data_IF_856479765864
#
_entry.id   IF_856479765864
#
_cell.length_a   1.000
_cell.length_b   1.000
_cell.length_c   1.000
_cell.angle_alpha   90.00
_cell.angle_beta   90.00
_cell.angle_gamma   90.00
#
_symmetry.space_group_name_H-M   'P 1'
#
loop_
_entity.id
_entity.type
_entity.pdbx_description
1 polymer ?
#
# COMPACT_ATOMS: atom_id res chain seq x y z
N UNK A 1 1.07 -18.16 14.56
CA UNK A 1 0.59 -17.51 12.91
C UNK A 1 2.49 -17.64 12.71
N UNK A 2 2.54 -18.79 12.01
CA UNK A 2 3.93 -19.15 11.79
C UNK A 2 4.89 -18.14 10.76
N UNK A 3 6.06 -17.55 10.59
CA UNK A 3 6.46 -16.40 10.12
C UNK A 3 6.55 -16.29 8.44
N UNK A 4 5.86 -18.04 8.02
CA UNK A 4 6.13 -18.12 6.74
C UNK A 4 4.57 -17.74 6.29
N UNK A 5 3.57 -18.65 7.29
CA UNK A 5 2.29 -17.53 6.66
C UNK A 5 1.78 -16.06 6.60
N UNK A 6 2.92 -15.83 7.49
CA UNK A 6 2.27 -13.79 7.14
C UNK A 6 3.25 -13.53 6.03
N UNK A 7 4.59 -13.88 5.65
CA UNK A 7 5.18 -13.74 4.31
C UNK A 7 4.38 -13.96 2.83
N UNK A 8 3.61 -15.53 2.96
CA UNK A 8 2.40 -15.95 2.24
C UNK A 8 1.35 -14.84 1.93
N UNK A 9 1.10 -14.12 3.00
CA UNK A 9 0.08 -13.21 2.81
C UNK A 9 0.26 -12.20 2.08
N UNK A 10 1.38 -11.42 2.78
CA UNK A 10 2.13 -10.01 2.09
C UNK A 10 2.04 -9.97 0.71
N UNK A 11 2.82 -11.32 0.42
CA UNK A 11 3.31 -11.44 -1.25
C UNK A 11 1.48 -11.62 -1.89
N UNK A 12 0.84 -12.50 -1.80
CA UNK A 12 -0.25 -12.79 -2.55
C UNK A 12 -1.21 -11.05 -2.12
N UNK A 13 -0.89 -10.81 -1.88
CA UNK A 13 -1.81 -9.03 -1.86
C UNK A 13 -0.64 -8.00 -2.79
N UNK A 14 0.74 -8.22 -2.24
CA UNK A 14 1.82 -7.61 -3.66
C UNK A 14 1.09 -8.30 -5.16
N UNK A 15 1.06 -9.24 -5.31
CA UNK A 15 0.97 -9.81 -6.33
C UNK A 15 -0.64 -9.37 -6.84
N UNK A 16 -1.68 -9.82 -6.07
CA UNK A 16 -2.95 -8.97 -6.33
C UNK A 16 -2.94 -7.88 -6.83
N UNK A 17 -1.78 -6.56 -6.21
CA UNK A 17 -1.82 -5.36 -6.43
C UNK A 17 -0.82 -5.28 -7.93
N UNK A 18 0.35 -5.93 -8.05
CA UNK A 18 0.68 -5.74 -9.42
C UNK A 18 0.16 -6.57 -10.64
N UNK A 19 -0.76 -7.62 -10.09
CA UNK A 19 -1.47 -8.39 -11.70
C UNK A 19 -1.92 -7.40 -12.36
N UNK A 20 -2.46 -6.78 -11.75
CA UNK A 20 -2.94 -5.76 -13.59
C UNK A 20 -2.51 -5.11 -14.80
N UNK A 21 -1.38 -4.56 -14.07
CA UNK A 21 -0.34 -3.57 -14.49
C UNK A 21 0.30 -4.97 -15.15
N UNK A 22 0.82 -6.25 -14.82
CA UNK A 22 2.03 -6.91 -15.13
C UNK A 22 0.63 -7.90 -16.44
N UNK A 23 -0.38 -7.77 -16.57
CA UNK A 23 -1.20 -8.47 -17.36
C UNK A 23 -1.04 -7.43 -18.57
N UNK A 24 -1.77 -6.36 -18.11
CA UNK A 24 -2.35 -5.21 -19.17
C UNK A 24 -0.47 -5.06 -19.61
N UNK A 25 0.35 -5.05 -18.98
CA UNK A 25 1.86 -4.95 -20.23
C UNK A 25 1.92 -6.35 -20.78
N UNK A 26 1.78 -7.39 -20.45
CA UNK A 26 1.88 -8.59 -21.15
C UNK A 26 1.28 -8.87 -22.16
N UNK A 27 -0.01 -8.44 -22.24
CA UNK A 27 -1.12 -8.26 -23.05
C UNK A 27 -0.68 -7.49 -24.41
N UNK A 28 -0.54 -6.37 -24.04
CA UNK A 28 0.10 -5.21 -25.05
C UNK A 28 1.48 -5.29 -25.65
N UNK A 29 1.96 -6.54 -25.39
CA UNK A 29 3.73 -7.09 -26.09
C UNK A 29 3.06 -7.78 -27.30
N UNK A 30 1.92 -8.78 -26.68
CA UNK A 30 1.22 -9.53 -27.76
C UNK A 30 0.56 -9.37 -29.25
N UNK A 31 -0.28 -7.78 -28.89
CA UNK A 31 -1.47 -7.09 -29.60
C UNK A 31 -0.44 -6.46 -30.45
N UNK A 32 0.01 -6.40 -31.75
CA UNK A 32 0.19 -5.45 -32.33
C UNK A 32 0.12 -4.08 -33.02
N UNK A 33 -1.62 -4.28 -31.67
CA UNK A 33 -2.34 -3.10 -32.52
C UNK A 33 -2.47 -2.16 -30.79
N UNK A 34 -1.57 -2.59 -29.76
CA UNK A 34 -1.14 -1.99 -28.78
C UNK A 34 0.11 -1.01 -29.03
N UNK A 35 -0.03 0.45 -28.63
CA UNK A 35 1.49 0.89 -28.13
C UNK A 35 2.24 0.33 -27.16
N UNK A 36 3.30 0.17 -28.03
CA UNK A 36 4.60 -0.77 -27.66
C UNK A 36 4.84 -0.26 -26.16
N UNK A 37 5.12 1.62 -26.41
CA UNK A 37 5.66 1.95 -24.76
C UNK A 37 4.55 1.93 -23.77
N UNK A 38 3.62 2.20 -24.59
CA UNK A 38 2.80 1.68 -22.96
C UNK A 38 2.67 0.32 -22.58
N UNK A 39 2.77 -0.55 -23.01
CA UNK A 39 3.16 -2.15 -22.70
C UNK A 39 4.22 -2.20 -21.64
N UNK A 40 5.50 -1.28 -22.59
CA UNK A 40 6.29 -1.11 -21.84
C UNK A 40 6.39 -0.61 -20.12
N UNK A 41 5.52 0.76 -20.35
CA UNK A 41 5.68 1.52 -18.56
C UNK A 41 4.56 0.77 -18.13
N UNK A 42 3.81 0.01 -18.56
CA UNK A 42 2.31 -1.09 -17.78
C UNK A 42 3.71 -2.43 -16.94
N UNK A 43 4.40 -2.66 -17.91
CA UNK A 43 5.55 -3.57 -17.36
C UNK A 43 6.39 -3.17 -15.99
N UNK A 44 6.78 -2.35 -16.54
CA UNK A 44 7.91 -1.48 -15.31
C UNK A 44 6.83 -1.34 -14.17
N UNK A 45 6.24 -0.42 -14.01
CA UNK A 45 5.38 -0.17 -13.08
C UNK A 45 4.66 -1.59 -12.06
N UNK A 46 4.40 -2.53 -12.86
CA UNK A 46 4.52 -3.45 -12.38
C UNK A 46 5.33 -4.53 -11.81
N UNK A 47 5.95 -4.58 -12.43
CA UNK A 47 7.59 -5.31 -12.06
C UNK A 47 7.74 -4.35 -10.56
N UNK A 48 8.31 -2.90 -10.88
CA UNK A 48 8.45 -2.18 -9.60
C UNK A 48 7.46 -2.60 -8.59
N UNK A 49 6.25 -2.86 -8.77
CA UNK A 49 5.41 -2.92 -7.54
C UNK A 49 5.88 -4.47 -7.02
N UNK A 50 5.49 -5.36 -7.29
CA UNK A 50 6.01 -6.47 -7.40
C UNK A 50 7.71 -7.03 -6.68
N UNK A 51 8.35 -6.11 -6.95
CA UNK A 51 10.28 -5.87 -6.51
C UNK A 51 9.48 -5.51 -4.95
N UNK A 52 9.14 -3.91 -5.15
CA UNK A 52 9.30 -3.17 -4.00
C UNK A 52 8.15 -4.34 -3.07
N UNK A 53 6.89 -4.80 -3.26
CA UNK A 53 6.38 -5.96 -2.38
C UNK A 53 6.90 -7.06 -1.61
N UNK A 54 7.76 -7.52 -2.92
CA UNK A 54 8.93 -8.82 -2.78
C UNK A 54 9.86 -8.38 -0.94
N UNK A 55 10.62 -6.73 -1.75
CA UNK A 55 11.38 -6.82 -0.40
C UNK A 55 10.69 -6.36 0.85
N UNK A 56 9.69 -5.76 0.52
CA UNK A 56 8.66 -5.65 1.71
C UNK A 56 8.14 -6.91 2.66
N UNK A 57 7.85 -8.21 2.06
CA UNK A 57 7.54 -9.20 2.52
C UNK A 57 8.74 -9.70 3.09
N UNK A 58 9.97 -9.90 2.68
CA UNK A 58 11.51 -10.46 3.53
C UNK A 58 11.76 -9.57 4.61
N UNK A 59 11.76 -7.56 4.36
CA UNK A 59 12.15 -6.94 5.10
C UNK A 59 11.16 -6.87 6.99
N UNK A 60 10.04 -7.49 6.24
CA UNK A 60 9.05 -7.21 7.71
C UNK A 60 9.43 -8.08 8.23
N UNK A 61 10.26 -9.17 8.54
CA UNK A 61 10.52 -10.49 9.28
C UNK A 61 11.52 -10.14 10.50
N UNK A 62 12.08 -8.91 10.30
CA UNK A 62 13.37 -8.83 11.64
C UNK A 62 12.96 -7.78 12.31
N UNK A 63 13.79 -7.78 13.54
CA UNK A 63 13.68 -7.77 14.99
C UNK A 63 12.39 -7.56 15.80
N UNK A 64 11.97 -7.52 16.53
CA UNK A 64 11.43 -7.12 17.72
C UNK A 64 12.15 -5.81 18.44
N UNK A 65 11.67 -4.30 18.55
CA UNK A 65 12.20 -3.72 19.59
C UNK A 65 12.58 -4.11 20.74
N UNK A 66 14.26 -3.84 20.83
CA UNK A 66 14.51 -4.21 22.20
C UNK A 66 14.60 -3.37 23.41
N UNK A 67 13.13 -4.49 24.22
CA UNK A 67 12.82 -3.47 25.54
C UNK A 67 13.72 -3.09 26.17
N UNK A 68 14.12 -2.45 27.39
CA UNK A 68 15.25 -1.96 28.58
C UNK A 68 14.82 -3.14 29.57
N UNK A 69 15.23 -3.80 30.53
CA UNK A 69 15.46 -4.42 31.36
C UNK A 69 14.06 -3.69 32.70
N UNK A 70 13.12 -4.72 33.28
CA UNK A 70 11.84 -4.09 33.81
C UNK A 70 10.93 -3.56 32.64
N UNK A 71 11.37 -3.22 31.49
CA UNK A 71 9.82 -2.30 30.63
C UNK A 71 8.58 -3.24 30.03
N UNK A 72 7.43 -3.21 30.51
CA UNK A 72 6.14 -4.14 30.52
C UNK A 72 5.71 -2.99 29.24
N UNK A 73 5.58 -4.25 28.47
CA UNK A 73 4.84 -3.93 27.04
C UNK A 73 3.28 -3.90 27.44
N UNK A 74 2.83 -2.66 27.31
CA UNK A 74 1.09 -2.54 27.31
C UNK A 74 0.50 -2.88 26.00
N UNK A 75 0.84 -2.48 24.90
CA UNK A 75 0.62 -2.85 23.65
C UNK A 75 1.16 -2.50 22.60
N UNK A 76 0.96 -3.25 21.39
CA UNK A 76 1.72 -3.27 20.47
C UNK A 76 0.68 -3.16 19.04
N UNK A 77 0.83 -2.01 18.68
CA UNK A 77 -0.14 -1.95 17.32
C UNK A 77 0.75 -1.69 15.96
N UNK A 78 -0.15 -2.31 14.87
CA UNK A 78 -0.35 -2.08 13.40
C UNK A 78 -0.69 -1.36 12.87
N UNK A 79 -0.39 -0.05 12.03
CA UNK A 79 -1.36 0.40 11.54
C UNK A 79 -2.90 -0.03 10.86
N UNK A 80 -3.79 0.41 10.82
CA UNK A 80 -4.81 -0.49 9.64
C UNK A 80 -4.80 -0.06 8.84
N UNK A 81 -4.35 -1.46 8.01
CA UNK A 81 -4.87 -1.69 6.58
C UNK A 81 -5.88 -1.37 5.80
N UNK A 82 -7.21 -1.13 6.58
CA UNK A 82 -8.69 -0.91 5.80
C UNK A 82 -8.84 0.28 5.01
N UNK A 83 -8.01 1.59 5.29
CA UNK A 83 -8.28 2.71 4.31
C UNK A 83 -7.09 2.82 3.04
N UNK A 84 -6.81 1.73 3.14
CA UNK A 84 -5.79 1.69 2.38
C UNK A 84 -6.40 0.50 1.30
N UNK A 85 -7.37 -0.17 1.42
CA UNK A 85 -7.80 -1.19 0.59
C UNK A 85 -9.09 -0.60 -0.18
N UNK A 86 -9.72 -0.04 0.89
CA UNK A 86 -11.15 0.96 0.88
C UNK A 86 -10.54 1.95 -0.48
N UNK A 87 -9.18 2.82 -0.71
CA UNK A 87 -9.21 3.37 -1.64
C UNK A 87 -8.85 2.71 -2.99
N UNK A 88 -8.09 1.18 -2.73
CA UNK A 88 -8.17 0.51 -4.02
C UNK A 88 -9.23 -0.04 -4.61
N UNK A 89 -10.20 -0.07 -3.37
CA UNK A 89 -11.73 -0.87 -4.19
C UNK A 89 -12.42 0.44 -4.65
N UNK A 90 -12.16 1.47 -4.22
CA UNK A 90 -13.03 2.68 -4.68
C UNK A 90 -12.14 3.13 -6.27
N UNK A 91 -11.07 2.48 -6.62
CA UNK A 91 -10.61 3.04 -7.58
C UNK A 91 -11.15 1.83 -8.98
N UNK A 92 -11.94 0.73 -8.74
CA UNK A 92 -12.38 -0.26 -9.69
C UNK A 92 -13.43 -0.10 -10.63
N UNK A 93 -14.49 0.66 -10.02
CA UNK A 93 -15.28 1.43 -10.65
C UNK A 93 -14.92 3.11 -11.62
N UNK A 94 -13.78 3.45 -10.88
CA UNK A 94 -13.75 4.23 -12.15
C UNK A 94 -12.51 3.96 -13.34
N UNK A 95 -11.67 2.57 -13.04
CA UNK A 95 -10.91 1.22 -14.49
C UNK A 95 -12.16 1.00 -15.08
N UNK A 96 -13.14 0.50 -14.55
CA UNK A 96 -14.23 -0.08 -15.45
C UNK A 96 -15.00 1.09 -16.21
N UNK A 97 -15.12 1.90 -15.57
CA UNK A 97 -15.72 2.60 -16.84
C UNK A 97 -15.01 3.52 -17.38
N UNK A 98 -13.47 3.59 -17.39
CA UNK A 98 -12.81 4.62 -18.49
C UNK A 98 -12.46 3.37 -19.49
N UNK A 99 -12.45 1.80 -19.62
CA UNK A 99 -12.24 0.97 -20.36
C UNK A 99 -13.19 0.35 -20.74
N UNK A 100 -14.58 0.70 -20.73
CA UNK A 100 -15.92 0.97 -21.00
C UNK A 100 -15.82 1.93 -22.00
N UNK A 101 -15.76 3.07 -21.31
CA UNK A 101 -15.94 4.08 -22.17
C UNK A 101 -14.59 4.15 -23.65
N UNK A 102 -13.60 3.20 -23.36
CA UNK A 102 -12.51 3.41 -24.44
C UNK A 102 -12.98 2.38 -25.45
N UNK A 103 -13.78 1.10 -25.18
CA UNK A 103 -14.05 0.24 -25.98
C UNK A 103 -15.35 0.44 -27.01
N UNK A 104 -16.85 1.34 -26.14
CA UNK A 104 -17.76 1.59 -26.58
C UNK A 104 -18.00 2.71 -27.64
N UNK A 105 -16.85 3.65 -26.53
CA UNK A 105 -17.26 4.73 -27.32
C UNK A 105 -16.35 5.64 -28.41
N UNK A 106 -16.62 6.11 -29.47
CA UNK A 106 -16.10 6.75 -31.01
C UNK A 106 -15.98 8.34 -30.85
N UNK A 107 -15.79 8.97 -29.22
CA UNK A 107 -15.39 10.18 -28.62
C UNK A 107 -14.37 10.33 -28.72
N UNK A 108 -13.63 11.45 -28.65
CA UNK A 108 -12.30 12.25 -28.34
C UNK A 108 -11.57 11.17 -27.09
N UNK A 109 -10.61 10.20 -27.27
CA UNK A 109 -9.81 10.41 -26.16
C UNK A 109 -9.55 10.89 -24.92
N UNK A 110 -10.14 11.97 -24.57
CA UNK A 110 -10.02 12.30 -23.43
C UNK A 110 -11.30 11.73 -22.58
N UNK A 111 -12.06 11.56 -23.00
CA UNK A 111 -13.62 10.93 -22.30
C UNK A 111 -13.14 9.52 -21.63
N UNK A 112 -12.45 8.05 -22.31
CA UNK A 112 -12.05 7.22 -21.28
C UNK A 112 -10.77 8.39 -20.09
N UNK A 113 -9.88 8.71 -20.82
CA UNK A 113 -8.96 9.46 -19.76
C UNK A 113 -8.73 9.77 -18.47
N UNK A 114 -9.84 10.90 -18.63
CA UNK A 114 -10.06 11.27 -17.25
C UNK A 114 -10.78 10.42 -15.71
N UNK A 115 -11.33 9.24 -16.17
CA UNK A 115 -11.77 8.42 -15.09
C UNK A 115 -10.27 6.94 -14.78
N UNK A 116 -9.63 7.61 -15.94
CA UNK A 116 -8.21 6.16 -16.05
C UNK A 116 -7.62 6.88 -15.00
N UNK A 117 -7.38 8.32 -15.69
CA UNK A 117 -6.68 9.30 -14.34
C UNK A 117 -6.88 9.46 -12.89
N UNK A 118 -8.53 9.34 -12.67
CA UNK A 118 -8.86 9.59 -11.33
C UNK A 118 -8.97 7.94 -10.60
N UNK A 119 -8.95 6.96 -11.51
CA UNK A 119 -8.77 5.49 -10.90
C UNK A 119 -7.14 5.46 -10.28
N UNK A 120 -6.76 5.51 -11.42
CA UNK A 120 -5.35 5.35 -11.24
C UNK A 120 -4.49 6.16 -9.99
N UNK A 121 -5.02 7.29 -9.70
CA UNK A 121 -4.87 8.35 -8.56
C UNK A 121 -4.93 7.63 -7.33
N UNK A 122 -6.17 7.36 -7.18
CA UNK A 122 -6.96 6.60 -6.09
C UNK A 122 -6.18 5.05 -5.85
N UNK A 123 -6.02 4.21 -6.87
CA UNK A 123 -5.18 3.08 -6.98
C UNK A 123 -3.43 3.44 -6.09
N UNK A 124 -2.73 4.18 -6.56
CA UNK A 124 -1.50 4.23 -6.16
C UNK A 124 -1.31 4.81 -5.10
N UNK A 125 -2.74 5.98 -4.55
CA UNK A 125 -2.85 6.46 -2.94
C UNK A 125 -2.90 5.49 -2.11
N UNK A 126 -3.63 4.47 -2.57
CA UNK A 126 -4.12 3.38 -1.88
C UNK A 126 -2.38 2.32 -1.57
N UNK A 127 -2.22 1.86 -2.95
CA UNK A 127 -0.95 1.28 -2.94
C UNK A 127 0.18 1.86 -2.29
N UNK A 128 0.44 2.95 -1.88
CA UNK A 128 1.68 4.10 -1.06
C UNK A 128 1.13 4.14 0.12
N UNK A 129 0.00 3.92 0.49
CA UNK A 129 -0.81 4.15 2.22
C UNK A 129 -0.64 2.72 2.59
N UNK A 130 -0.45 1.67 2.09
CA UNK A 130 -0.42 -0.26 2.17
C UNK A 130 1.29 -0.29 2.24
N UNK A 131 1.85 0.17 1.56
CA UNK A 131 3.28 -0.26 1.86
C UNK A 131 3.71 0.82 2.75
N UNK A 132 3.47 2.22 3.02
CA UNK A 132 3.76 2.86 4.29
C UNK A 132 3.50 1.56 5.34
N UNK A 133 1.95 0.99 5.67
CA UNK A 133 1.34 0.99 6.83
C UNK A 133 2.40 -0.67 6.97
N UNK A 134 2.76 -1.22 6.18
CA UNK A 134 4.13 -1.98 6.35
C UNK A 134 5.08 -1.93 7.22
N UNK A 135 5.39 -0.81 7.21
CA UNK A 135 6.73 -0.96 7.89
C UNK A 135 6.73 0.23 9.39
N UNK A 136 5.38 0.50 9.48
CA UNK A 136 5.30 1.46 10.58
C UNK A 136 4.46 0.06 11.81
N UNK A 137 5.26 0.43 13.34
CA UNK A 137 5.15 -0.44 14.39
C UNK A 137 5.17 0.85 15.38
N UNK A 138 3.96 0.91 16.48
CA UNK A 138 3.65 1.54 17.29
C UNK A 138 3.55 0.87 18.29
N UNK A 139 4.50 0.86 19.29
CA UNK A 139 4.67 0.09 20.62
C UNK A 139 4.30 1.33 21.69
N UNK A 140 3.50 0.79 22.88
CA UNK A 140 3.16 1.08 23.82
C UNK A 140 3.60 0.64 25.15
N UNK A 141 4.75 1.50 26.04
CA UNK A 141 5.33 0.73 26.87
C UNK A 141 4.74 1.27 28.43
N UNK A 142 5.20 0.94 29.37
CA UNK A 142 4.56 1.60 30.91
C UNK A 142 5.75 3.31 31.18
N UNK A 143 6.95 3.23 30.54
CA UNK A 143 7.85 4.23 30.28
C UNK A 143 8.35 5.00 29.21
N UNK A 144 7.96 4.46 28.10
CA UNK A 144 8.01 5.15 26.47
C UNK A 144 6.59 4.85 25.69
N UNK A 145 6.45 5.41 24.59
CA UNK A 145 5.90 5.32 23.09
C UNK A 145 7.07 5.47 22.10
N UNK A 146 7.12 4.02 21.54
CA UNK A 146 8.07 4.44 20.33
C UNK A 146 7.38 3.82 19.09
N UNK A 147 7.74 4.60 17.99
CA UNK A 147 7.32 4.69 16.79
C UNK A 147 8.45 4.09 15.82
N UNK A 148 8.33 2.75 15.48
CA UNK A 148 9.60 2.73 14.58
C UNK A 148 9.10 2.45 13.44
N UNK A 149 9.57 2.86 12.29
CA UNK A 149 9.56 3.06 10.66
C UNK A 149 10.66 2.59 10.51
N UNK A 150 10.71 1.54 9.12
CA UNK A 150 11.26 0.27 8.87
C UNK A 150 11.49 0.14 7.44
N UNK A 151 11.52 1.59 6.52
CA UNK A 151 11.67 1.16 4.79
C UNK A 151 13.06 0.68 4.62
N UNK A 152 13.87 1.33 4.54
CA UNK A 152 15.46 1.38 4.20
C UNK A 152 16.63 1.43 5.24
N UNK A 153 16.09 2.11 6.39
CA UNK A 153 17.03 2.09 7.84
C UNK A 153 15.92 2.43 8.72
N UNK A 154 16.56 1.82 10.14
CA UNK A 154 15.50 1.65 11.29
C UNK A 154 15.42 3.04 11.51
N UNK A 155 14.45 3.98 11.36
CA UNK A 155 14.43 5.02 12.33
C UNK A 155 13.02 4.80 13.88
N UNK A 156 13.92 4.10 14.99
CA UNK A 156 13.11 4.60 16.49
C UNK A 156 12.84 5.53 17.22
N UNK A 157 11.48 6.36 16.91
CA UNK A 157 11.34 7.87 17.41
C UNK A 157 10.97 7.17 19.07
N UNK A 158 11.45 7.69 19.90
CA UNK A 158 11.03 7.30 21.39
C UNK A 158 10.96 8.58 22.03
N UNK A 159 9.26 8.57 22.62
CA UNK A 159 8.63 9.47 23.53
C UNK A 159 8.56 9.12 25.21
N UNK A 160 8.96 9.89 25.73
CA UNK A 160 8.60 9.57 27.34
C UNK A 160 7.31 9.84 27.27
N UNK A 161 6.49 8.58 28.48
CA UNK A 161 5.17 9.30 28.12
C UNK A 161 4.70 9.89 28.81
N UNK A 162 6.03 11.15 30.34
CA UNK A 162 5.60 12.05 31.05
C UNK A 162 5.44 13.05 29.88
N UNK A 163 6.15 13.13 28.85
CA UNK A 163 6.35 14.72 28.24
C UNK A 163 5.12 14.44 27.12
N UNK A 164 4.30 13.39 27.22
CA UNK A 164 2.76 13.67 26.41
C UNK A 164 1.56 14.88 26.93
N UNK A 165 1.22 16.20 26.49
CA UNK A 165 0.66 16.95 26.86
C UNK A 165 -0.65 16.54 26.80
N UNK A 166 -0.82 16.87 25.11
CA UNK A 166 -2.38 16.14 24.53
C UNK A 166 -2.19 15.58 23.17
N UNK A 167 -3.67 14.53 23.50
CA UNK A 167 -3.23 13.63 22.34
C UNK A 167 -4.05 14.38 21.38
N UNK A 168 -4.16 14.39 20.00
CA UNK A 168 -5.53 14.78 18.94
C UNK A 168 -5.44 13.41 18.31
N UNK A 169 -6.74 13.07 17.72
CA UNK A 169 -6.62 12.41 16.40
C UNK A 169 -7.39 13.21 15.37
N UNK A 170 -7.37 12.83 13.93
CA UNK A 170 -7.40 13.45 12.99
C UNK A 170 -7.97 12.00 12.11
N UNK A 171 -9.07 11.93 11.50
CA UNK A 171 -9.45 11.05 10.88
C UNK A 171 -10.01 11.38 9.28
N UNK A 172 -9.15 10.35 8.49
CA UNK A 172 -9.25 11.20 7.27
C UNK A 172 -11.19 10.28 6.99
N UNK A 173 -11.18 10.79 5.74
CA UNK A 173 -13.25 10.29 5.04
C UNK A 173 -12.93 8.88 5.09
N UNK A 174 -11.77 8.39 3.89
CA UNK A 174 -12.05 6.66 4.02
C UNK A 174 -11.93 6.14 5.57
N UNK A 175 -10.78 6.40 6.33
CA UNK A 175 -10.77 6.13 7.75
C UNK A 175 -11.99 6.24 8.57
N UNK A 176 -13.10 7.21 8.73
CA UNK A 176 -14.25 7.35 9.25
C UNK A 176 -15.11 6.09 8.40
N UNK A 177 -15.25 5.95 7.61
CA UNK A 177 -15.80 4.95 6.41
C UNK A 177 -15.38 3.63 6.78
N UNK A 178 -14.41 3.20 7.07
CA UNK A 178 -13.60 1.83 7.63
C UNK A 178 -13.47 1.62 8.65
N UNK A 179 -13.86 2.86 9.63
CA UNK A 179 -14.00 2.34 10.90
C UNK A 179 -11.95 1.85 11.55
#
# INVERSE_FOLDING_TARGET
MSAILRLGSRLLVTIMIAFPFLLAGGYGILDPAFPELVAIVCLLLGAGLMCLGFYMGLAGVAPTPTMVNDERLIILRHPTMKPAYARMVWSIPFIVAAGYLLQFTQQPYIFPFVPFVIGMYFFLKGVMKYLRNLHITYTITDRRVMHMYKFLWLSTKEIPVARIVSISEARNFFEILTG
#
